data_IF_172044835931
#
_entry.id   IF_172044835931
#
_cell.length_a   1.000
_cell.length_b   1.000
_cell.length_c   1.000
_cell.angle_alpha   90.00
_cell.angle_beta   90.00
_cell.angle_gamma   90.00
#
_symmetry.space_group_name_H-M   'P 1'
#
loop_
_entity.id
_entity.type
_entity.pdbx_description
1 polymer ?
#
# COMPACT_ATOMS: atom_id res chain seq x y z
N UNK A 1 -3.16 -11.24 23.79
CA UNK A 1 -3.37 -10.74 22.26
C UNK A 1 -4.65 -9.42 22.34
N UNK A 2 -4.19 -8.00 21.76
CA UNK A 2 -5.13 -6.85 22.39
C UNK A 2 -6.65 -7.14 21.31
N UNK A 3 -6.34 -7.75 20.65
CA UNK A 3 -7.32 -7.93 19.46
C UNK A 3 -8.88 -8.79 19.61
N UNK A 4 -8.12 -9.79 20.31
CA UNK A 4 -8.97 -11.01 20.91
C UNK A 4 -9.62 -10.23 21.83
N UNK A 5 -9.25 -9.40 23.18
CA UNK A 5 -9.40 -8.69 24.41
C UNK A 5 -10.67 -7.67 24.34
N UNK A 6 -10.18 -7.22 22.49
CA UNK A 6 -11.16 -6.12 22.31
C UNK A 6 -12.57 -6.88 21.59
N UNK A 7 -12.67 -7.91 20.83
CA UNK A 7 -13.50 -8.48 20.49
C UNK A 7 -14.74 -8.64 21.48
N UNK A 8 -13.91 -9.41 22.33
CA UNK A 8 -14.20 -9.93 23.72
C UNK A 8 -14.88 -8.92 24.88
N UNK A 9 -14.33 -7.78 24.62
CA UNK A 9 -15.60 -6.88 24.94
C UNK A 9 -16.34 -6.02 24.26
N UNK A 10 -16.58 -6.14 23.13
CA UNK A 10 -18.22 -5.86 22.29
C UNK A 10 -19.12 -6.48 22.22
N UNK A 11 -18.30 -8.16 23.06
CA UNK A 11 -19.10 -8.92 23.01
C UNK A 11 -19.49 -9.73 21.52
N UNK A 12 -18.93 -9.22 20.54
CA UNK A 12 -18.97 -10.23 19.42
C UNK A 12 -18.79 -11.76 19.75
N UNK A 13 -19.63 -12.14 18.67
CA UNK A 13 -19.73 -13.45 18.62
C UNK A 13 -19.21 -14.01 17.62
N UNK A 14 -19.58 -13.53 16.38
CA UNK A 14 -19.32 -14.17 14.56
C UNK A 14 -18.62 -12.86 14.26
N UNK A 15 -17.34 -13.39 13.48
CA UNK A 15 -16.37 -12.63 13.34
C UNK A 15 -15.74 -12.59 12.05
N UNK A 16 -16.10 -11.60 11.02
CA UNK A 16 -15.84 -12.22 9.38
C UNK A 16 -14.26 -11.57 9.47
N UNK A 17 -13.40 -12.63 8.77
CA UNK A 17 -11.66 -12.37 8.93
C UNK A 17 -11.33 -11.92 7.61
N UNK A 18 -10.89 -10.94 7.21
CA UNK A 18 -10.01 -10.40 6.50
C UNK A 18 -8.55 -10.49 6.22
N UNK A 19 -7.93 -11.04 5.52
CA UNK A 19 -6.47 -11.43 5.75
C UNK A 19 -5.85 -11.58 4.04
N UNK A 20 -4.87 -10.98 4.07
CA UNK A 20 -3.51 -11.00 2.16
C UNK A 20 -3.43 -11.99 2.25
N UNK A 21 -3.10 -12.24 0.84
CA UNK A 21 -3.13 -13.09 -0.08
C UNK A 21 -1.36 -14.25 0.50
N UNK A 22 -0.77 -13.34 1.15
CA UNK A 22 0.73 -14.28 2.51
C UNK A 22 -0.24 -15.05 2.97
N UNK A 23 -1.56 -14.60 4.01
CA UNK A 23 -1.31 -15.75 5.14
C UNK A 23 -2.13 -16.79 4.40
N UNK A 24 -2.42 -16.73 3.63
CA UNK A 24 -3.66 -18.08 2.96
C UNK A 24 -3.51 -19.32 3.86
N UNK A 25 -1.75 -19.99 3.67
CA UNK A 25 -1.52 -20.73 4.22
C UNK A 25 -1.40 -20.86 6.00
N UNK A 26 -1.61 -20.02 6.30
CA UNK A 26 -1.99 -19.82 7.96
C UNK A 26 -3.12 -19.65 8.03
N UNK A 27 -3.95 -19.14 7.58
CA UNK A 27 -5.55 -18.79 8.03
C UNK A 27 -6.17 -19.50 8.80
N UNK A 28 -6.28 -21.09 8.21
CA UNK A 28 -6.70 -22.37 8.85
C UNK A 28 -6.63 -22.39 10.25
N UNK A 29 -5.36 -22.28 10.57
CA UNK A 29 -5.03 -22.40 11.95
C UNK A 29 -5.46 -21.12 12.55
N UNK A 30 -4.88 -19.65 12.09
CA UNK A 30 -5.47 -18.97 12.65
C UNK A 30 -7.28 -19.13 13.35
N UNK A 31 -7.99 -19.27 12.24
CA UNK A 31 -9.38 -19.53 12.56
C UNK A 31 -9.49 -20.45 13.80
N UNK A 32 -9.10 -21.77 13.50
CA UNK A 32 -8.80 -22.71 14.82
C UNK A 32 -8.85 -21.95 15.88
N UNK A 33 -7.76 -21.29 15.93
CA UNK A 33 -7.38 -20.73 17.22
C UNK A 33 -8.24 -19.71 17.72
N UNK A 34 -9.12 -19.14 17.13
CA UNK A 34 -9.93 -17.93 17.22
C UNK A 34 -11.31 -18.46 17.59
N UNK A 35 -12.09 -19.74 16.92
CA UNK A 35 -12.89 -21.02 17.42
C UNK A 35 -12.69 -21.68 19.21
N UNK A 36 -11.38 -21.79 19.46
CA UNK A 36 -10.86 -22.38 20.59
C UNK A 36 -11.25 -20.99 21.63
N UNK A 37 -10.78 -19.64 21.26
CA UNK A 37 -11.84 -18.83 22.03
C UNK A 37 -13.04 -18.30 21.57
N UNK A 38 -13.78 -18.97 21.55
CA UNK A 38 -15.39 -19.16 21.60
C UNK A 38 -15.67 -18.64 20.80
N UNK A 39 -15.21 -17.62 19.66
CA UNK A 39 -16.05 -17.21 17.91
C UNK A 39 -16.64 -17.92 17.22
N UNK A 40 -17.32 -17.80 16.78
CA UNK A 40 -17.94 -18.16 15.12
C UNK A 40 -17.05 -17.50 13.83
N UNK A 41 -16.31 -18.19 12.95
CA UNK A 41 -15.77 -17.50 12.56
C UNK A 41 -15.77 -17.76 10.87
N UNK A 42 -15.99 -16.52 9.84
CA UNK A 42 -16.16 -16.42 8.89
C UNK A 42 -14.95 -16.02 8.30
N UNK A 43 -14.10 -16.55 7.17
CA UNK A 43 -13.18 -16.15 6.57
C UNK A 43 -13.69 -16.14 5.41
N UNK A 44 -13.20 -14.63 4.44
CA UNK A 44 -13.34 -14.15 3.38
C UNK A 44 -12.10 -14.41 2.32
N UNK A 45 -12.38 -15.40 1.81
CA UNK A 45 -11.66 -15.82 0.53
C UNK A 45 -10.93 -14.73 -0.54
N UNK A 46 -11.95 -13.53 -0.58
CA UNK A 46 -11.63 -11.93 -1.80
C UNK A 46 -9.85 -11.26 -1.48
N UNK A 47 -9.42 -11.20 -2.17
CA UNK A 47 -8.37 -10.62 -2.48
C UNK A 47 -8.08 -9.17 -1.11
N UNK A 48 -7.52 -9.22 -0.42
CA UNK A 48 -7.40 -8.32 0.55
C UNK A 48 -5.92 -7.19 0.53
N UNK A 49 -5.97 -6.17 -0.42
CA UNK A 49 -4.81 -5.70 -0.71
C UNK A 49 -4.43 -4.65 0.36
N UNK A 50 -4.83 -4.06 1.09
CA UNK A 50 -4.69 -3.56 2.18
C UNK A 50 -6.33 -2.94 3.39
N UNK A 51 -6.07 -1.98 3.95
CA UNK A 51 -6.65 -1.78 5.12
C UNK A 51 -7.61 -0.60 4.27
N UNK A 52 -7.22 -0.30 3.37
CA UNK A 52 -8.56 0.72 1.93
C UNK A 52 -9.67 -0.35 1.78
N UNK A 53 -9.53 -1.57 1.81
CA UNK A 53 -10.53 -2.08 1.65
C UNK A 53 -11.35 -3.18 2.76
N UNK A 54 -12.53 -2.73 3.41
CA UNK A 54 -13.29 -3.18 4.10
C UNK A 54 -14.23 -3.30 3.72
N UNK A 55 -14.59 -5.16 4.15
CA UNK A 55 -16.10 -5.46 3.54
C UNK A 55 -17.36 -5.37 4.69
N UNK A 56 -17.42 -4.10 5.03
CA UNK A 56 -18.34 -4.52 5.69
C UNK A 56 -19.72 -4.88 5.44
N UNK A 57 -20.09 -4.64 4.43
CA UNK A 57 -21.40 -4.85 3.53
C UNK A 57 -21.66 -6.30 3.44
N UNK A 58 -20.58 -7.03 3.17
CA UNK A 58 -20.23 -8.26 3.13
C UNK A 58 -20.77 -9.25 4.68
N UNK A 59 -19.47 -8.57 5.75
CA UNK A 59 -19.80 -9.00 6.80
C UNK A 59 -20.92 -8.94 7.58
N UNK A 60 -21.70 -7.64 7.07
CA UNK A 60 -22.81 -7.73 7.98
C UNK A 60 -23.93 -8.23 7.32
N UNK A 61 -24.01 -8.67 5.79
CA UNK A 61 -24.93 -9.58 5.05
C UNK A 61 -24.81 -10.71 5.44
N UNK A 62 -24.39 -11.51 5.79
CA UNK A 62 -23.36 -12.34 6.82
C UNK A 62 -23.69 -12.71 8.86
N UNK A 63 -24.52 -11.80 8.61
CA UNK A 63 -25.24 -11.61 10.13
C UNK A 63 -23.66 -11.37 11.04
N UNK A 64 -22.22 -10.99 10.65
CA UNK A 64 -21.37 -10.91 11.63
C UNK A 64 -21.20 -9.49 12.70
N UNK A 65 -20.61 -9.80 13.48
CA UNK A 65 -20.85 -8.68 14.23
C UNK A 65 -19.89 -7.63 14.34
N UNK A 66 -18.44 -8.38 13.80
CA UNK A 66 -17.27 -7.65 13.72
C UNK A 66 -16.31 -8.21 12.79
N UNK A 67 -15.31 -7.20 11.87
CA UNK A 67 -14.50 -7.81 11.17
C UNK A 67 -13.05 -7.65 11.85
N UNK A 68 -12.54 -8.72 11.88
CA UNK A 68 -11.06 -9.13 12.20
C UNK A 68 -9.99 -9.03 10.85
N UNK A 69 -9.33 -7.67 10.55
CA UNK A 69 -8.57 -7.64 9.66
C UNK A 69 -7.18 -7.77 10.43
N UNK A 70 -6.53 -8.82 9.59
CA UNK A 70 -5.37 -9.38 9.64
C UNK A 70 -4.36 -8.76 8.90
N UNK A 71 -3.20 -8.33 8.95
CA UNK A 71 -1.72 -7.79 8.31
C UNK A 71 -1.73 -6.64 8.23
N UNK A 72 -2.79 -5.70 8.52
CA UNK A 72 -2.59 -4.48 8.29
C UNK A 72 -2.80 -3.70 9.37
N UNK A 73 -2.75 -2.39 9.28
CA UNK A 73 -3.01 -1.46 10.07
C UNK A 73 -4.34 -0.44 9.57
N UNK A 74 -4.55 0.50 10.93
CA UNK A 74 -6.03 1.17 10.76
C UNK A 74 -5.65 2.28 9.59
N UNK A 75 -6.35 2.35 8.91
CA UNK A 75 -6.37 3.54 7.62
C UNK A 75 -7.49 4.54 7.79
N UNK A 76 -8.30 4.30 9.17
CA UNK A 76 -8.86 5.43 9.31
C UNK A 76 -10.41 5.09 8.12
N UNK A 77 -10.73 3.90 7.40
CA UNK A 77 -11.62 3.66 6.59
C UNK A 77 -12.35 3.50 7.55
N UNK A 78 -13.97 4.07 7.32
CA UNK A 78 -15.22 4.43 8.14
C UNK A 78 -16.25 2.94 8.09
N UNK A 79 -16.46 2.15 9.28
CA UNK A 79 -17.02 0.71 8.66
C UNK A 79 -18.69 1.00 9.24
N UNK A 80 -19.22 0.08 9.16
CA UNK A 80 -21.13 0.44 9.37
C UNK A 80 -20.89 -0.72 10.70
N UNK A 81 -19.62 -1.92 10.93
CA UNK A 81 -19.11 -2.85 11.97
C UNK A 81 -18.26 -2.49 12.66
N UNK A 82 -17.93 -2.68 13.67
CA UNK A 82 -16.43 -2.56 14.22
C UNK A 82 -15.31 -3.31 13.37
N UNK A 83 -14.60 -2.41 13.39
CA UNK A 83 -13.39 -3.24 12.59
C UNK A 83 -11.77 -3.37 13.88
N UNK A 84 -11.43 -4.15 13.64
CA UNK A 84 -10.09 -4.76 14.89
C UNK A 84 -9.14 -5.19 14.15
N UNK A 85 -8.32 -4.24 14.22
CA UNK A 85 -7.21 -4.75 13.19
C UNK A 85 -6.03 -5.23 14.30
N UNK A 86 -5.52 -6.79 13.77
CA UNK A 86 -4.82 -7.75 13.92
C UNK A 86 -3.64 -7.35 13.09
N UNK A 87 -2.29 -6.55 13.48
CA UNK A 87 -1.01 -6.03 12.90
C UNK A 87 -0.15 -7.75 12.58
N UNK A 88 0.27 -7.49 11.84
CA UNK A 88 1.13 -8.78 11.21
C UNK A 88 2.28 -8.04 11.52
N UNK A 89 3.76 -8.23 12.16
CA UNK A 89 5.10 -7.96 12.19
C UNK A 89 6.02 -9.28 11.93
N UNK A 90 6.55 -9.10 11.05
CA UNK A 90 8.20 -9.80 10.78
C UNK A 90 8.89 -9.57 11.67
N UNK A 91 9.27 -10.62 12.58
CA UNK A 91 10.64 -10.95 13.93
C UNK A 91 11.53 -11.51 12.76
N UNK A 92 11.89 -10.35 12.23
CA UNK A 92 13.67 -10.54 11.33
C UNK A 92 14.64 -9.27 11.97
N UNK A 93 16.01 -9.50 12.16
CA UNK A 93 16.67 -8.99 12.92
C UNK A 93 17.56 -8.19 11.37
N UNK A 94 17.53 -6.98 11.42
CA UNK A 94 18.05 -5.96 9.96
C UNK A 94 19.52 -6.09 10.13
N UNK A 95 20.09 -5.91 11.14
CA UNK A 95 21.38 -5.53 11.57
C UNK A 95 22.62 -6.36 10.66
N UNK A 96 22.30 -7.82 10.67
CA UNK A 96 23.53 -8.59 9.75
C UNK A 96 23.28 -8.11 8.85
N UNK A 97 22.41 -7.82 7.84
CA UNK A 97 22.17 -6.94 6.46
C UNK A 97 22.96 -5.63 6.57
N UNK A 98 22.46 -5.01 7.30
CA UNK A 98 22.45 -3.51 7.32
C UNK A 98 24.36 -3.66 7.64
N UNK A 99 24.90 -4.45 8.62
CA UNK A 99 26.60 -4.19 9.27
C UNK A 99 27.23 -4.55 7.62
N UNK A 100 26.81 -5.85 7.03
CA UNK A 100 27.50 -6.28 5.78
C UNK A 100 27.42 -5.19 4.44
N UNK A 101 25.39 -4.67 4.38
CA UNK A 101 25.93 -3.73 3.29
C UNK A 101 26.39 -2.40 3.70
N UNK A 102 26.48 -1.89 4.48
CA UNK A 102 26.22 -0.17 5.06
C UNK A 102 27.40 0.58 4.16
N UNK A 103 28.09 -0.22 3.73
CA UNK A 103 29.18 0.79 2.54
C UNK A 103 28.37 1.35 1.43
N UNK A 104 27.47 1.10 1.41
CA UNK A 104 26.46 1.27 0.12
C UNK A 104 25.76 2.73 0.43
N UNK A 105 25.42 2.90 1.73
CA UNK A 105 24.75 4.08 2.49
C UNK A 105 25.70 4.97 3.20
N UNK A 106 27.12 4.62 3.38
CA UNK A 106 27.74 5.70 3.86
C UNK A 106 28.46 6.62 4.13
N UNK A 107 28.72 6.87 2.56
CA UNK A 107 28.48 8.96 2.27
C UNK A 107 27.16 9.38 2.61
N UNK A 108 26.16 8.96 3.23
CA UNK A 108 25.15 10.04 3.41
C UNK A 108 25.04 10.35 4.36
N UNK A 109 25.35 11.52 5.23
CA UNK A 109 25.17 12.04 6.66
C UNK A 109 23.47 11.64 7.61
N UNK A 110 22.41 12.24 6.25
CA UNK A 110 21.45 13.06 6.97
C UNK A 110 20.47 11.72 6.34
N UNK A 111 20.24 10.60 6.97
CA UNK A 111 18.84 9.51 6.48
C UNK A 111 17.93 9.78 7.05
N UNK A 112 16.70 9.35 6.23
CA UNK A 112 15.45 9.07 6.34
C UNK A 112 14.90 7.59 6.72
N UNK A 113 14.22 7.32 7.60
CA UNK A 113 14.17 6.06 7.80
C UNK A 113 12.80 5.74 7.74
N UNK A 114 12.55 4.48 7.16
CA UNK A 114 10.98 4.39 6.79
C UNK A 114 10.96 3.19 6.32
N UNK A 115 9.39 2.39 6.80
CA UNK A 115 9.36 1.65 6.34
C UNK A 115 7.49 0.96 5.98
N UNK A 116 6.79 0.04 5.82
CA UNK A 116 5.80 -0.78 5.94
C UNK A 116 5.33 -1.23 7.51
N UNK A 117 4.12 -1.64 8.02
CA UNK A 117 3.61 -1.68 9.01
C UNK A 117 4.41 -3.42 9.67
N UNK A 118 4.65 -4.27 8.60
CA UNK A 118 5.48 -5.37 8.98
C UNK A 118 6.81 -5.46 9.25
N UNK A 119 7.31 -4.41 9.03
CA UNK A 119 9.02 -4.14 9.51
C UNK A 119 8.78 -3.15 10.52
N UNK A 120 8.31 -2.65 11.33
CA UNK A 120 8.01 -1.24 11.58
C UNK A 120 8.99 -1.29 13.31
N UNK A 121 8.68 -2.91 13.90
CA UNK A 121 9.57 -3.12 14.78
C UNK A 121 11.39 -2.91 14.66
N UNK A 122 11.80 -3.29 13.15
CA UNK A 122 12.94 -2.89 12.96
C UNK A 122 13.58 -1.47 12.74
N UNK A 123 12.90 -0.51 12.84
CA UNK A 123 12.96 0.95 12.83
C UNK A 123 14.04 1.04 14.35
N UNK A 124 13.54 0.68 15.43
CA UNK A 124 14.53 0.90 16.63
C UNK A 124 16.18 0.52 16.44
N UNK A 125 16.37 -0.65 16.26
CA UNK A 125 17.69 -1.24 15.71
C UNK A 125 18.70 -0.61 14.57
N UNK A 126 17.81 -0.46 13.65
CA UNK A 126 18.49 0.48 12.27
C UNK A 126 18.88 2.12 12.99
N UNK A 127 18.07 2.21 13.51
CA UNK A 127 18.09 3.63 14.23
C UNK A 127 19.79 3.79 15.25
N UNK A 128 19.60 3.14 16.45
CA UNK A 128 20.66 2.84 17.05
C UNK A 128 21.60 2.70 15.96
N UNK A 129 22.04 1.41 15.42
CA UNK A 129 23.09 0.87 15.07
C UNK A 129 23.66 2.33 13.75
N UNK A 130 22.51 3.00 12.98
CA UNK A 130 22.95 4.40 12.88
C UNK A 130 23.74 5.52 13.04
N UNK A 131 23.70 5.62 14.07
CA UNK A 131 24.08 6.34 15.68
C UNK A 131 25.58 6.40 15.62
N UNK A 132 25.46 4.50 15.71
CA UNK A 132 26.75 4.23 16.30
C UNK A 132 27.80 4.63 15.16
N UNK A 133 27.37 5.07 14.09
CA UNK A 133 28.06 5.83 12.85
C UNK A 133 27.79 6.96 12.34
N UNK A 134 27.78 7.68 13.68
CA UNK A 134 27.62 9.03 13.35
C UNK A 134 26.51 9.80 12.89
N UNK A 135 25.69 8.92 12.07
CA UNK A 135 24.57 9.63 11.33
C UNK A 135 23.44 10.05 11.98
N UNK A 136 22.61 10.96 11.78
CA UNK A 136 21.84 12.00 11.87
C UNK A 136 20.44 11.28 11.00
N UNK A 137 19.34 10.82 12.14
CA UNK A 137 18.21 10.02 11.71
C UNK A 137 16.93 10.75 11.54
N UNK A 138 16.09 10.47 10.84
CA UNK A 138 15.01 11.11 10.56
C UNK A 138 14.13 10.22 10.75
N UNK A 139 12.67 10.24 11.14
CA UNK A 139 11.29 9.76 11.10
C UNK A 139 10.35 10.52 10.90
N UNK A 140 9.57 10.43 10.69
CA UNK A 140 8.26 11.10 10.84
C UNK A 140 6.98 10.48 11.27
N UNK A 141 5.62 10.71 12.08
CA UNK A 141 4.65 10.38 12.04
C UNK A 141 3.54 11.02 11.19
N UNK A 142 2.60 9.86 10.23
CA UNK A 142 1.70 10.51 9.59
C UNK A 142 0.58 9.29 9.53
N UNK A 143 1.22 8.02 9.94
CA UNK A 143 0.09 7.09 10.12
C UNK A 143 -0.06 6.36 11.62
N UNK A 144 0.11 5.17 11.75
CA UNK A 144 0.04 4.56 13.33
C UNK A 144 1.64 4.89 13.82
N UNK A 145 2.65 4.48 12.84
CA UNK A 145 3.67 4.28 13.57
C UNK A 145 4.79 5.35 12.80
N UNK A 146 5.48 6.23 13.36
CA UNK A 146 6.70 7.05 12.86
C UNK A 146 7.38 6.31 11.85
N UNK A 147 8.18 7.04 10.93
CA UNK A 147 8.50 5.91 9.87
C UNK A 147 7.33 5.20 8.64
N UNK A 148 6.36 5.03 9.29
CA UNK A 148 5.27 4.12 8.40
C UNK A 148 4.83 4.92 6.87
N UNK A 149 5.16 4.12 6.03
CA UNK A 149 4.39 4.60 4.70
C UNK A 149 3.44 3.58 4.01
N UNK A 150 2.53 4.27 3.43
CA UNK A 150 1.77 3.20 2.29
C UNK A 150 2.15 3.78 0.95
N UNK A 151 1.71 2.95 0.01
CA UNK A 151 2.22 2.76 -1.69
C UNK A 151 1.55 4.41 -1.87
N UNK A 152 0.14 4.52 -1.25
CA UNK A 152 -0.71 5.64 -1.31
C UNK A 152 -0.63 6.89 -0.49
N UNK A 153 -0.05 6.67 0.50
CA UNK A 153 0.35 7.66 1.38
C UNK A 153 2.11 7.98 1.64
N UNK A 154 2.69 8.94 1.49
CA UNK A 154 4.19 8.75 1.89
C UNK A 154 4.34 9.77 2.72
N UNK A 155 3.20 10.67 3.09
CA UNK A 155 3.39 11.66 4.06
C UNK A 155 4.58 11.95 4.83
N UNK A 156 4.93 10.62 5.59
CA UNK A 156 6.09 10.57 6.58
C UNK A 156 7.39 10.88 6.04
N UNK A 157 7.63 10.50 4.81
CA UNK A 157 8.23 10.82 4.29
C UNK A 157 8.84 12.49 3.84
N UNK A 158 7.83 12.50 3.06
CA UNK A 158 7.72 14.02 2.26
C UNK A 158 7.93 15.31 3.50
N UNK A 159 7.25 15.02 4.65
CA UNK A 159 7.65 15.62 6.12
C UNK A 159 8.99 15.94 5.99
N UNK A 160 9.67 14.83 5.81
CA UNK A 160 11.10 15.30 6.04
C UNK A 160 12.42 15.14 4.80
N UNK A 161 11.61 15.26 3.72
CA UNK A 161 12.30 15.33 2.64
C UNK A 161 13.58 16.30 2.45
N UNK A 162 12.92 17.34 2.93
CA UNK A 162 14.37 18.43 2.62
C UNK A 162 15.75 18.35 4.09
N UNK A 163 15.38 17.54 4.99
CA UNK A 163 15.77 17.80 6.22
C UNK A 163 16.97 16.11 5.97
N UNK A 164 16.98 15.69 5.08
CA UNK A 164 17.38 14.31 4.62
C UNK A 164 18.52 14.57 3.21
N UNK A 165 19.57 13.56 3.60
CA UNK A 165 20.76 13.06 2.45
C UNK A 165 19.52 12.27 1.31
N UNK A 166 18.83 11.48 2.04
CA UNK A 166 18.66 9.78 1.02
C UNK A 166 17.31 9.49 2.07
N UNK A 167 16.97 8.38 1.74
CA UNK A 167 15.53 7.66 2.38
C UNK A 167 16.78 6.09 2.24
N UNK A 168 16.31 5.70 3.55
CA UNK A 168 16.43 4.04 3.46
C UNK A 168 14.81 3.22 3.91
N UNK A 169 14.46 2.78 3.24
CA UNK A 169 13.07 1.87 2.90
C UNK A 169 13.44 0.51 3.64
N UNK A 170 13.03 -0.01 4.47
CA UNK A 170 13.38 -1.01 5.12
C UNK A 170 12.02 -2.02 4.44
N UNK A 171 12.43 -3.22 4.20
CA UNK A 171 10.85 -4.14 4.07
C UNK A 171 11.92 -4.76 2.53
N UNK A 172 10.28 -5.19 2.29
CA UNK A 172 11.13 -6.04 0.52
C UNK A 172 10.12 -5.71 -0.18
N UNK A 173 10.35 -6.41 -1.55
CA UNK A 173 9.81 -5.45 -3.05
C UNK A 173 10.23 -4.27 -3.09
N UNK A 174 9.46 -3.83 -4.11
CA UNK A 174 9.43 -2.23 -4.38
C UNK A 174 8.23 -1.23 -4.41
N UNK A 175 7.19 -1.72 -4.37
CA UNK A 175 6.11 -1.14 -4.55
C UNK A 175 5.97 0.14 -3.11
N UNK A 176 6.51 -0.36 -2.34
CA UNK A 176 6.26 1.17 -1.56
C UNK A 176 7.58 2.07 -1.69
N UNK A 177 8.86 1.71 -1.87
CA UNK A 177 9.95 2.37 -2.97
C UNK A 177 9.14 3.40 -3.84
N UNK A 178 8.92 2.41 -5.08
CA UNK A 178 8.35 2.75 -6.32
C UNK A 178 7.64 4.22 -5.98
N UNK A 179 6.59 3.53 -5.42
CA UNK A 179 5.53 5.23 -4.88
C UNK A 179 5.96 6.41 -4.00
N UNK A 180 7.23 6.23 -3.74
CA UNK A 180 7.87 7.06 -2.90
C UNK A 180 8.81 8.08 -4.29
N UNK A 181 9.38 7.08 -5.09
CA UNK A 181 10.46 7.69 -5.58
C UNK A 181 9.76 8.45 -7.24
N UNK A 182 8.82 8.45 -7.23
CA UNK A 182 7.70 9.10 -7.58
C UNK A 182 7.56 10.57 -7.23
N UNK A 183 7.22 10.69 -6.48
CA UNK A 183 6.90 12.13 -5.69
C UNK A 183 8.07 12.69 -4.41
N UNK A 184 9.77 12.29 -5.04
CA UNK A 184 10.20 12.47 -3.96
C UNK A 184 11.53 12.48 -4.62
N UNK A 185 12.34 13.66 -5.01
CA UNK A 185 13.92 14.03 -5.42
C UNK A 185 14.61 13.50 -4.51
N UNK A 186 14.99 12.44 -3.88
CA UNK A 186 16.19 12.04 -3.21
C UNK A 186 16.46 10.60 -3.42
N UNK A 187 17.41 9.85 -3.15
CA UNK A 187 18.08 8.91 -3.28
C UNK A 187 17.02 7.81 -2.51
N UNK A 188 16.98 6.78 -2.89
CA UNK A 188 16.14 5.86 -1.91
C UNK A 188 16.80 4.40 -1.88
N UNK A 189 17.09 3.91 -1.33
CA UNK A 189 17.85 2.79 -0.88
C UNK A 189 16.63 1.65 -0.68
N UNK A 190 16.65 0.56 -0.53
CA UNK A 190 16.08 -0.74 0.51
C UNK A 190 17.04 -1.73 0.56
N UNK A 191 16.81 -1.60 2.13
CA UNK A 191 17.01 -2.42 2.82
C UNK A 191 16.31 -3.65 2.95
N UNK A 192 16.19 -4.31 1.90
CA UNK A 192 15.77 -5.82 1.19
C UNK A 192 16.45 -6.88 2.13
N UNK A 193 15.45 -7.41 3.41
CA UNK A 193 15.24 -8.03 4.62
C UNK A 193 15.43 -9.81 3.97
N UNK A 194 14.13 -9.87 3.09
CA UNK A 194 14.41 -11.13 2.46
C UNK A 194 15.08 -11.72 1.17
N UNK A 195 15.65 -10.65 0.64
CA UNK A 195 17.26 -10.96 -0.57
C UNK A 195 18.45 -10.38 0.55
N UNK A 196 18.08 -10.17 1.78
CA UNK A 196 19.75 -9.74 2.35
C UNK A 196 20.37 -8.76 1.76
N UNK A 197 20.21 -7.81 1.14
CA UNK A 197 20.94 -6.20 0.53
C UNK A 197 20.45 -5.22 0.96
N UNK A 198 21.33 -4.50 0.84
CA UNK A 198 21.22 -3.27 0.62
C UNK A 198 20.81 -2.75 -1.33
N UNK A 199 19.80 -2.34 -1.95
CA UNK A 199 19.92 -1.99 -2.93
C UNK A 199 19.41 -0.30 -3.17
N UNK A 200 20.02 0.46 -4.25
CA UNK A 200 19.16 1.61 -4.69
C UNK A 200 18.16 1.41 -5.54
N UNK A 201 17.34 1.70 -5.11
CA UNK A 201 15.87 1.91 -6.16
C UNK A 201 16.44 2.55 -7.92
N UNK A 202 16.34 1.95 -8.47
CA UNK A 202 15.96 2.35 -9.91
C UNK A 202 15.05 2.26 -10.26
N UNK A 203 13.91 3.32 -10.58
CA UNK A 203 12.76 3.95 -11.27
C UNK A 203 12.59 4.19 -12.80
N UNK A 204 13.84 4.13 -13.16
CA UNK A 204 14.28 5.31 -14.63
C UNK A 204 12.75 4.48 -15.82
N UNK A 205 13.08 3.19 -15.73
CA UNK A 205 12.02 2.65 -16.85
C UNK A 205 10.59 2.72 -16.34
N UNK A 206 10.17 2.31 -15.30
CA UNK A 206 8.78 3.04 -14.66
C UNK A 206 8.55 4.53 -14.86
N UNK A 207 8.78 5.23 -14.74
CA UNK A 207 9.43 7.00 -15.23
C UNK A 207 9.13 7.12 -16.65
N UNK A 208 10.42 6.26 -17.34
CA UNK A 208 9.94 6.34 -19.04
C UNK A 208 8.55 5.74 -18.82
N UNK A 209 8.04 4.53 -18.62
CA UNK A 209 6.58 4.16 -19.18
C UNK A 209 5.49 4.69 -18.61
N UNK A 210 5.70 5.96 -17.59
CA UNK A 210 4.62 6.46 -17.17
C UNK A 210 4.10 7.77 -18.43
N UNK A 211 5.94 8.28 -18.45
CA UNK A 211 5.99 9.58 -19.47
C UNK A 211 4.80 9.10 -20.95
N UNK A 212 5.81 8.02 -21.40
CA UNK A 212 4.97 7.07 -22.69
C UNK A 212 3.57 7.23 -22.62
N UNK A 213 3.08 6.48 -21.73
CA UNK A 213 1.53 6.49 -21.50
C UNK A 213 1.09 7.77 -21.36
N UNK A 214 1.46 8.66 -20.72
CA UNK A 214 1.18 10.17 -20.69
C UNK A 214 1.08 10.60 -22.38
N UNK A 215 2.12 10.33 -23.41
CA UNK A 215 2.19 10.98 -24.49
C UNK A 215 0.22 10.62 -25.46
N UNK A 216 0.31 9.18 -25.38
CA UNK A 216 -1.23 9.28 -25.62
C UNK A 216 -2.32 10.02 -25.17
N UNK A 217 -2.23 10.63 -24.10
CA UNK A 217 -3.55 11.16 -23.41
C UNK A 217 -4.26 12.42 -24.61
N UNK A 218 -3.56 13.30 -25.15
CA UNK A 218 -4.03 14.29 -26.06
C UNK A 218 -4.77 14.02 -27.07
N UNK A 219 -4.51 12.75 -28.17
CA UNK A 219 -4.84 12.00 -28.92
C UNK A 219 -6.44 11.08 -28.38
N UNK A 220 -6.35 10.94 -27.40
CA UNK A 220 -7.26 9.69 -26.79
C UNK A 220 -8.50 10.45 -27.02
N UNK A 221 -9.62 9.60 -27.84
CA UNK A 221 -10.87 9.98 -27.83
C UNK A 221 -11.71 9.75 -26.96
N UNK A 222 -11.84 8.55 -26.82
CA UNK A 222 -12.15 7.55 -25.69
C UNK A 222 -11.58 7.20 -24.80
N UNK A 223 -11.86 7.34 -23.42
CA UNK A 223 -10.81 7.74 -21.75
C UNK A 223 -11.80 6.66 -21.17
N UNK A 224 -11.59 5.58 -20.37
CA UNK A 224 -11.72 4.83 -19.24
C UNK A 224 -11.13 5.48 -18.02
N UNK A 225 -12.14 5.96 -17.23
CA UNK A 225 -12.32 5.98 -15.95
C UNK A 225 -12.45 5.30 -14.77
N UNK A 226 -11.13 4.47 -14.43
CA UNK A 226 -11.36 3.11 -14.08
C UNK A 226 -11.43 3.72 -12.52
N UNK A 227 -12.05 3.21 -11.48
CA UNK A 227 -12.94 3.41 -10.14
C UNK A 227 -12.97 2.27 -9.29
N UNK A 228 -12.61 2.27 -8.21
CA UNK A 228 -13.22 0.99 -6.94
C UNK A 228 -13.99 1.51 -6.40
N UNK A 229 -15.20 0.73 -6.14
CA UNK A 229 -16.00 0.87 -4.56
C UNK A 229 -15.61 0.46 -3.38
N UNK A 230 -14.10 0.51 -3.22
CA UNK A 230 -13.65 -0.34 -2.20
C UNK A 230 -13.87 1.19 -1.06
N UNK A 231 -13.89 1.28 0.07
CA UNK A 231 -14.44 2.50 0.73
C UNK A 231 -13.18 3.10 1.07
N UNK A 232 -11.83 2.61 0.87
CA UNK A 232 -10.41 3.47 1.52
C UNK A 232 -10.16 4.35 -0.31
N UNK A 233 -10.74 3.39 -1.18
CA UNK A 233 -9.91 4.05 -2.32
C UNK A 233 -10.92 4.68 -3.29
N UNK A 234 -12.34 5.40 -3.04
CA UNK A 234 -13.17 6.42 -3.59
C UNK A 234 -12.52 7.25 -3.82
N UNK A 235 -12.57 8.07 -4.88
CA UNK A 235 -12.00 9.23 -5.08
C UNK A 235 -13.00 10.39 -5.85
N UNK A 236 -12.76 11.66 -5.80
CA UNK A 236 -13.70 12.77 -6.84
C UNK A 236 -13.54 12.65 -8.15
N UNK A 237 -13.89 10.90 -8.69
CA UNK A 237 -13.97 10.97 -10.40
C UNK A 237 -14.85 11.66 -11.06
N UNK A 238 -15.97 12.15 -10.44
CA UNK A 238 -17.08 13.20 -11.00
C UNK A 238 -16.45 14.24 -11.85
N UNK A 239 -15.24 15.15 -10.42
CA UNK A 239 -14.80 16.68 -11.28
C UNK A 239 -14.35 16.22 -12.38
N UNK A 240 -13.07 14.90 -12.20
CA UNK A 240 -12.38 14.50 -13.32
C UNK A 240 -13.33 14.17 -14.58
N UNK A 241 -13.83 13.82 -14.38
CA UNK A 241 -15.23 13.54 -15.77
C UNK A 241 -15.69 14.62 -16.61
N UNK A 242 -15.96 16.08 -15.40
CA UNK A 242 -15.94 17.33 -15.90
C UNK A 242 -15.56 18.08 -16.80
N UNK A 243 -14.05 17.94 -16.01
CA UNK A 243 -12.61 18.20 -16.84
C UNK A 243 -12.57 18.00 -18.09
N UNK A 244 -12.59 16.63 -18.52
CA UNK A 244 -12.64 15.99 -19.92
C UNK A 244 -13.78 16.07 -20.74
N UNK A 245 -14.48 17.34 -20.93
CA UNK A 245 -16.03 17.71 -21.77
C UNK A 245 -15.53 17.34 -23.43
N UNK A 246 -14.41 17.46 -23.97
CA UNK A 246 -13.81 17.27 -25.32
C UNK A 246 -13.82 15.51 -25.62
N UNK A 247 -13.80 14.77 -24.96
CA UNK A 247 -13.54 13.61 -24.30
C UNK A 247 -14.78 12.67 -24.49
N UNK A 248 -15.02 11.40 -25.25
CA UNK A 248 -16.04 10.31 -24.64
C UNK A 248 -15.39 10.10 -23.46
N UNK A 249 -16.13 10.12 -21.96
CA UNK A 249 -15.60 9.27 -20.95
C UNK A 249 -16.26 8.42 -20.95
N UNK A 250 -16.08 7.21 -20.06
CA UNK A 250 -16.46 6.11 -19.60
C UNK A 250 -16.53 5.88 -18.18
N UNK A 251 -17.26 5.68 -17.48
CA UNK A 251 -17.05 5.22 -15.92
C UNK A 251 -16.63 3.84 -15.64
N UNK A 252 -16.02 3.06 -15.54
CA UNK A 252 -15.87 1.81 -15.18
C UNK A 252 -15.61 1.20 -13.84
N UNK A 253 -16.52 0.68 -13.05
CA UNK A 253 -16.52 0.57 -11.23
C UNK A 253 -16.03 -0.68 -11.20
N UNK A 254 -15.57 -1.10 -10.16
CA UNK A 254 -14.83 -2.72 -10.33
C UNK A 254 -14.68 -2.84 -8.36
N UNK A 255 -14.74 -4.05 -8.25
CA UNK A 255 -14.57 -4.50 -6.73
C UNK A 255 -12.59 -4.49 -7.15
N UNK A 256 -12.86 -5.19 -8.30
CA UNK A 256 -10.80 -5.67 -8.37
C UNK A 256 -10.59 -4.96 -9.42
N UNK A 257 -9.71 -4.11 -10.35
CA UNK A 257 -9.51 -4.12 -11.50
C UNK A 257 -8.18 -4.79 -11.97
N UNK A 258 -8.52 -5.71 -12.99
CA UNK A 258 -7.55 -6.27 -13.72
C UNK A 258 -8.40 -6.07 -15.46
N UNK A 259 -6.64 -6.54 -15.88
CA UNK A 259 -6.52 -6.27 -17.49
C UNK A 259 -7.43 -7.12 -18.11
N UNK A 260 -8.11 -8.33 -17.99
CA UNK A 260 -8.84 -9.12 -18.35
C UNK A 260 -10.62 -8.54 -18.70
N UNK A 261 -10.91 -7.85 -17.45
CA UNK A 261 -12.26 -6.86 -17.02
C UNK A 261 -12.13 -6.03 -18.23
N UNK A 262 -11.16 -5.52 -18.76
CA UNK A 262 -11.12 -4.33 -20.53
C UNK A 262 -11.44 -4.94 -21.45
N UNK A 263 -11.05 -5.95 -21.53
CA UNK A 263 -11.05 -7.10 -22.93
C UNK A 263 -12.49 -6.63 -23.70
N UNK A 264 -12.54 -6.22 -24.82
CA UNK A 264 -13.72 -6.16 -25.60
C UNK A 264 -13.99 -4.56 -25.44
N UNK A 265 -13.69 -3.91 -25.02
CA UNK A 265 -13.72 -2.20 -24.55
C UNK A 265 -12.91 -1.62 -25.71
N UNK A 266 -13.58 -0.56 -26.68
CA UNK A 266 -12.76 0.24 -27.25
C UNK A 266 -12.68 1.50 -26.80
N UNK A 267 -11.39 1.16 -26.22
CA UNK A 267 -10.74 2.37 -25.16
C UNK A 267 -9.26 2.89 -25.55
N UNK A 268 -8.97 4.26 -26.20
CA UNK A 268 -7.87 4.87 -26.26
C UNK A 268 -6.82 4.61 -24.97
N UNK A 269 -7.51 5.32 -23.84
CA UNK A 269 -6.77 5.62 -22.79
C UNK A 269 -7.22 5.20 -21.24
N UNK A 270 -6.66 4.72 -20.29
CA UNK A 270 -7.20 4.51 -18.67
C UNK A 270 -6.78 5.61 -18.15
N UNK A 271 -7.47 6.31 -17.35
CA UNK A 271 -7.40 7.12 -16.12
C UNK A 271 -7.55 6.30 -15.14
N UNK A 272 -6.76 6.07 -14.21
CA UNK A 272 -6.96 5.24 -12.86
C UNK A 272 -7.05 6.05 -11.77
N UNK A 273 -8.34 6.11 -11.07
CA UNK A 273 -8.46 6.79 -9.83
C UNK A 273 -8.68 5.92 -8.67
N UNK A 274 -8.47 4.23 -8.75
CA UNK A 274 -8.33 3.65 -7.45
C UNK A 274 -6.87 3.43 -6.82
N UNK A 275 -6.24 1.85 -6.53
CA UNK A 275 -5.25 2.07 -6.10
C UNK A 275 -4.05 2.44 -7.45
N UNK A 276 -3.40 3.35 -6.59
CA UNK A 276 -2.29 3.73 -7.29
C UNK A 276 -1.18 2.35 -7.88
N UNK A 277 -1.14 1.40 -7.52
CA UNK A 277 -0.42 0.44 -7.88
C UNK A 277 -0.73 -0.18 -9.27
N UNK A 278 -1.97 0.14 -9.61
CA UNK A 278 -2.20 -0.32 -11.05
C UNK A 278 -1.88 0.55 -12.12
N UNK A 279 -1.07 1.70 -11.78
CA UNK A 279 -0.64 2.51 -12.64
C UNK A 279 0.72 2.22 -12.02
N UNK A 280 1.79 1.50 -11.37
CA UNK A 280 3.02 1.05 -11.05
C UNK A 280 3.51 -0.22 -11.44
N UNK A 281 3.00 -1.18 -10.38
CA UNK A 281 3.33 -2.59 -10.26
C UNK A 281 2.81 -3.01 -11.77
N UNK A 282 1.50 -2.84 -12.24
CA UNK A 282 0.70 -3.38 -13.25
C UNK A 282 1.15 -2.79 -14.15
N UNK A 283 1.24 -1.51 -14.12
CA UNK A 283 1.25 -0.92 -15.45
C UNK A 283 1.57 -1.93 -16.90
N UNK A 284 2.33 -2.55 -16.96
CA UNK A 284 2.90 -3.32 -17.69
C UNK A 284 1.96 -4.58 -18.36
N UNK A 285 0.81 -4.84 -17.28
CA UNK A 285 -0.06 -5.77 -17.77
C UNK A 285 -0.84 -4.90 -18.81
N UNK A 286 -1.41 -3.93 -18.80
CA UNK A 286 -2.53 -3.43 -19.26
C UNK A 286 -2.11 -2.74 -21.14
N UNK A 287 -2.66 -3.68 -21.88
CA UNK A 287 -2.60 -3.05 -23.57
C UNK A 287 -3.04 -1.84 -23.59
N UNK A 288 -3.99 -1.17 -22.80
CA UNK A 288 -4.42 0.24 -23.35
C UNK A 288 -3.29 1.34 -23.00
N UNK A 289 -2.80 2.23 -22.89
CA UNK A 289 -2.13 3.10 -21.87
C UNK A 289 -3.04 3.35 -20.80
N UNK A 290 -2.22 3.31 -19.72
CA UNK A 290 -2.86 3.51 -18.42
C UNK A 290 -1.90 4.29 -17.58
N UNK A 291 -2.49 5.35 -16.97
CA UNK A 291 -1.83 6.39 -15.82
C UNK A 291 -2.51 6.68 -14.74
N UNK A 292 -1.88 7.16 -13.40
CA UNK A 292 -2.94 7.41 -12.09
C UNK A 292 -3.24 8.99 -12.38
N UNK A 293 -4.33 8.79 -11.42
CA UNK A 293 -5.06 10.33 -11.69
C UNK A 293 -4.15 11.75 -11.13
N UNK A 294 -3.33 11.21 -10.13
CA UNK A 294 -2.71 12.03 -9.73
C UNK A 294 -1.48 12.38 -10.48
N UNK A 295 -0.98 11.40 -11.23
CA UNK A 295 0.87 11.58 -12.75
C UNK A 295 0.06 12.30 -13.71
N UNK A 296 -1.30 12.58 -13.86
CA UNK A 296 -1.65 13.47 -15.20
C UNK A 296 -1.69 15.15 -14.32
N UNK A 297 -0.84 15.87 -14.67
CA UNK A 297 -0.66 16.94 -14.42
C UNK A 297 -1.22 18.20 -15.34
N UNK A 298 -2.00 17.60 -16.04
CA UNK A 298 -2.79 18.67 -17.06
C UNK A 298 -4.16 18.32 -16.99
N UNK A 299 -4.72 18.12 -16.38
CA UNK A 299 -6.16 17.56 -16.11
C UNK A 299 -7.36 18.60 -15.19
#
# INVERSE_FOLDING_TARGET
MKSITFLKKIKAKKIFVQFPEGLKTEIQSISKYLEDKGFDVILSCESTYGACDIRDDEAKRLKCDAILHIGHSDFGVKSKIPVIYWEYFYDIDPIPVLKKEYKKISKYNKIGLITNVQFIKSLKSVKEFLKTKEKKIFTNKSLNYSGQILGCNIDAAKKIENKVDCFLYIGSGNFYALGLDLKINKPIFILDLEKKVIRQLDSKKLKQKIEWNKSFFKEAKKIGILVSWKKGQIRDFWKLKKKLKDKKVYILAFDEITPEKLEGLKLDFLINCACPRIGIDDISRYKIPIVNYNDLNDV
#
